data_IF_186477769608
#
_entry.id   IF_186477769608
#
_cell.length_a   1.000
_cell.length_b   1.000
_cell.length_c   1.000
_cell.angle_alpha   90.00
_cell.angle_beta   90.00
_cell.angle_gamma   90.00
#
_symmetry.space_group_name_H-M   'P 1'
#
loop_
_entity.id
_entity.type
_entity.pdbx_description
1 polymer ?
#
# COMPACT_ATOMS: atom_id res chain seq x y z
N UNK A 1 8.78 -9.98 -6.17
CA UNK A 1 9.02 -8.83 -7.32
C UNK A 1 7.83 -7.86 -6.52
N UNK A 2 6.61 -7.87 -5.81
CA UNK A 2 5.27 -7.36 -5.35
C UNK A 2 6.18 -6.38 -4.13
N UNK A 3 7.06 -6.85 -3.45
CA UNK A 3 7.52 -5.70 -2.49
C UNK A 3 8.35 -4.50 -3.08
N UNK A 4 9.15 -4.65 -3.95
CA UNK A 4 9.44 -3.75 -5.08
C UNK A 4 8.34 -2.59 -5.75
N UNK A 5 7.79 -3.11 -6.32
CA UNK A 5 6.47 -2.94 -6.39
C UNK A 5 5.92 -1.52 -6.02
N UNK A 6 5.21 -1.97 -4.62
CA UNK A 6 4.68 -1.50 -3.94
C UNK A 6 5.62 -0.38 -3.10
N UNK A 7 6.97 -0.35 -2.75
CA UNK A 7 7.65 0.61 -2.48
C UNK A 7 7.86 1.79 -3.46
N UNK A 8 7.95 1.32 -4.85
CA UNK A 8 7.70 2.55 -5.77
C UNK A 8 6.85 3.31 -5.96
N UNK A 9 5.51 2.48 -5.78
CA UNK A 9 3.99 3.56 -5.97
C UNK A 9 4.44 4.13 -4.69
N UNK A 10 4.74 4.03 -3.41
CA UNK A 10 5.06 4.64 -2.50
C UNK A 10 5.82 5.98 -2.63
N UNK A 11 7.17 5.31 -3.37
CA UNK A 11 7.88 6.51 -3.64
C UNK A 11 7.71 7.55 -4.59
N UNK A 12 6.29 7.48 -5.53
CA UNK A 12 5.94 8.44 -6.66
C UNK A 12 4.69 9.00 -5.70
N UNK A 13 4.02 8.64 -4.76
CA UNK A 13 2.77 8.88 -3.79
C UNK A 13 1.61 8.29 -4.85
N UNK A 14 1.19 7.20 -5.28
CA UNK A 14 0.46 6.49 -5.83
C UNK A 14 -0.21 5.98 -4.59
N UNK A 15 0.44 5.41 -3.36
CA UNK A 15 0.00 4.42 -2.54
C UNK A 15 0.28 5.64 -1.68
N UNK A 16 -0.66 5.72 -0.86
CA UNK A 16 -0.62 6.81 0.96
C UNK A 16 -1.14 5.46 1.77
N UNK A 17 -1.60 4.61 1.63
CA UNK A 17 -2.14 3.91 2.81
C UNK A 17 -2.12 2.21 2.35
N UNK A 18 -2.22 1.65 3.70
CA UNK A 18 -2.18 0.34 3.82
C UNK A 18 -3.29 -0.38 2.70
N UNK A 19 -4.57 0.73 2.83
CA UNK A 19 -5.70 0.09 2.02
C UNK A 19 -5.51 -0.06 0.47
N UNK A 20 -4.69 1.29 0.11
CA UNK A 20 -4.21 1.59 -1.05
C UNK A 20 -3.49 0.35 -1.90
N UNK A 21 -2.48 -0.49 -0.82
CA UNK A 21 -1.75 -1.38 -1.12
C UNK A 21 -2.35 -2.40 -1.06
N UNK A 22 -3.71 -2.76 -0.53
CA UNK A 22 -4.38 -4.15 -0.51
C UNK A 22 -5.84 -4.00 -1.94
N UNK A 23 -6.03 -2.58 -2.12
CA UNK A 23 -6.31 -2.26 -3.32
C UNK A 23 -5.34 -2.85 -4.63
N UNK A 24 -4.56 -2.45 -4.87
CA UNK A 24 -3.20 -2.71 -5.41
C UNK A 24 -2.92 -4.08 -5.80
N UNK A 25 -3.21 -4.80 -4.48
CA UNK A 25 -2.52 -6.27 -4.99
C UNK A 25 -3.99 -6.94 -5.44
N UNK A 26 -5.22 -6.80 -5.12
CA UNK A 26 -6.14 -7.26 -5.75
C UNK A 26 -6.59 -6.86 -6.95
N UNK A 27 -6.30 -5.87 -7.21
CA UNK A 27 -6.70 -5.14 -8.69
C UNK A 27 -5.97 -4.85 -9.95
N UNK A 28 -4.59 -4.87 -9.25
CA UNK A 28 -3.88 -4.97 -10.43
C UNK A 28 -2.51 -6.26 -10.21
N UNK A 29 -2.40 -6.70 -8.63
CA UNK A 29 -1.74 -7.84 -8.72
C UNK A 29 -2.37 -9.05 -8.92
N UNK A 30 -4.00 -9.45 -9.16
CA UNK A 30 -4.63 -10.32 -9.21
C UNK A 30 -4.48 -11.32 -8.03
N UNK A 31 -4.28 -11.21 -6.87
CA UNK A 31 -4.16 -11.42 -5.80
C UNK A 31 -5.57 -11.60 -4.99
N UNK A 32 -6.18 -12.68 -4.46
CA UNK A 32 -7.22 -13.29 -3.43
C UNK A 32 -6.51 -12.74 -1.90
N UNK A 33 -6.79 -12.14 -0.92
CA UNK A 33 -6.45 -12.11 0.11
C UNK A 33 -7.27 -13.00 1.03
N UNK A 34 -6.51 -13.45 1.98
CA UNK A 34 -6.38 -14.93 2.66
C UNK A 34 -6.97 -14.11 4.24
N UNK A 35 -5.78 -13.31 4.44
CA UNK A 35 -5.99 -13.00 6.07
C UNK A 35 -4.94 -11.07 5.74
N UNK A 36 -5.73 -10.36 6.88
CA UNK A 36 -5.06 -8.65 6.94
C UNK A 36 -4.93 -8.92 8.67
N UNK A 37 -4.04 -8.49 9.10
CA UNK A 37 -3.47 -8.15 10.29
C UNK A 37 -2.72 -6.78 10.53
N UNK A 38 -2.74 -6.65 12.03
CA UNK A 38 -2.27 -5.20 12.21
C UNK A 38 -0.98 -5.14 11.63
N UNK A 39 -0.19 -6.52 11.06
CA UNK A 39 1.28 -5.87 10.26
C UNK A 39 1.79 -6.79 9.44
N UNK A 40 0.50 -7.42 8.98
CA UNK A 40 0.97 -8.48 7.39
C UNK A 40 -0.40 -8.38 6.57
N UNK A 41 -0.33 -8.93 5.66
CA UNK A 41 -1.23 -9.07 4.41
C UNK A 41 -1.09 -10.49 3.63
N UNK A 42 -1.97 -11.66 4.34
CA UNK A 42 -1.36 -12.95 3.08
C UNK A 42 -2.72 -13.04 2.33
N UNK A 43 -1.60 -13.35 0.99
CA UNK A 43 -2.52 -13.71 0.18
C UNK A 43 -2.28 -15.07 -0.63
N UNK A 44 -2.85 -15.28 -1.65
CA UNK A 44 -2.62 -16.57 -2.28
C UNK A 44 -2.87 -15.76 -4.05
N UNK A 45 -2.66 -16.65 -5.03
CA UNK A 45 -2.55 -16.61 -6.60
C UNK A 45 -4.09 -17.68 -6.77
N UNK A 46 -5.51 -16.60 -7.19
CA UNK A 46 -7.09 -17.71 -7.25
C UNK A 46 -6.47 -19.14 -7.72
N UNK A 47 -5.54 -19.42 -9.05
CA UNK A 47 -5.29 -20.78 -9.44
C UNK A 47 -4.96 -21.79 -8.69
N UNK A 48 -3.67 -21.34 -7.80
CA UNK A 48 -3.06 -21.87 -6.60
C UNK A 48 -3.15 -21.78 -5.51
N UNK A 49 -4.58 -21.70 -4.45
CA UNK A 49 -4.66 -21.20 -3.20
C UNK A 49 -3.95 -22.09 -2.47
N UNK A 50 -3.21 -23.20 -2.50
CA UNK A 50 -2.15 -23.72 -1.49
C UNK A 50 -0.99 -23.07 -1.89
N UNK A 51 -0.33 -22.25 -2.41
CA UNK A 51 0.48 -21.14 -2.59
C UNK A 51 0.41 -19.84 -2.08
N UNK A 52 0.81 -19.65 -0.72
CA UNK A 52 0.64 -18.40 0.12
C UNK A 52 1.52 -17.62 0.18
N UNK A 53 1.82 -16.36 0.45
CA UNK A 53 2.65 -15.46 0.29
C UNK A 53 1.85 -14.39 1.71
N UNK A 54 2.83 -14.70 2.57
CA UNK A 54 3.03 -13.20 3.59
C UNK A 54 3.76 -11.85 3.43
N UNK A 55 3.05 -11.10 3.16
CA UNK A 55 3.67 -9.69 3.15
C UNK A 55 4.06 -8.79 4.40
N UNK A 56 4.99 -8.45 5.40
CA UNK A 56 5.39 -7.66 6.39
C UNK A 56 5.96 -6.67 6.27
N UNK A 57 5.97 -5.96 7.16
CA UNK A 57 6.82 -4.22 7.34
C UNK A 57 5.87 -3.60 7.28
N UNK A 58 6.21 -2.25 7.55
CA UNK A 58 5.67 -1.17 7.69
C UNK A 58 4.84 -0.63 6.74
N UNK A 59 4.65 -0.66 5.20
CA UNK A 59 3.95 -0.37 4.47
C UNK A 59 2.60 -1.62 4.14
N UNK A 60 2.47 -2.69 5.39
CA UNK A 60 1.70 -3.40 4.94
C UNK A 60 1.01 -3.38 6.69
N UNK A 61 1.37 -2.68 7.27
CA UNK A 61 0.99 -2.22 8.94
C UNK A 61 -0.23 -1.33 8.74
N UNK A 62 -1.27 -1.56 10.15
CA UNK A 62 -2.17 -0.61 10.00
C UNK A 62 -1.62 0.81 9.75
N UNK A 63 -0.71 1.17 10.82
CA UNK A 63 0.27 2.68 11.22
C UNK A 63 0.36 3.09 9.62
N UNK A 64 0.79 2.55 8.61
CA UNK A 64 0.76 2.84 7.62
C UNK A 64 0.02 3.66 6.57
N UNK A 65 0.30 5.05 6.54
CA UNK A 65 -0.12 6.12 5.95
C UNK A 65 0.78 7.63 5.66
N UNK A 66 0.84 7.99 4.03
CA UNK A 66 1.93 9.11 3.98
C UNK A 66 0.48 9.99 4.29
N UNK A 67 1.27 11.05 4.96
CA UNK A 67 0.17 12.04 4.57
C UNK A 67 -0.09 12.23 3.67
N UNK A 68 -0.95 12.85 3.23
CA UNK A 68 -1.60 13.63 2.00
C UNK A 68 -0.79 15.18 1.93
N UNK A 69 0.55 15.18 1.19
CA UNK A 69 0.59 15.92 0.43
C UNK A 69 -0.27 16.67 -0.12
N UNK A 70 -1.13 17.34 0.73
CA UNK A 70 -2.25 18.00 0.44
C UNK A 70 -1.34 19.19 -0.31
N UNK A 71 -1.39 19.01 -2.25
CA UNK A 71 -1.09 20.38 -2.49
C UNK A 71 -1.85 21.66 -1.87
N UNK A 72 -1.34 22.06 -1.07
CA UNK A 72 -1.98 23.64 -0.45
C UNK A 72 -1.28 24.28 -0.61
N UNK A 73 -1.74 25.02 -1.99
CA UNK A 73 -1.23 26.20 -2.33
C UNK A 73 -1.63 27.12 -1.58
N UNK A 74 -1.38 27.43 -0.29
CA UNK A 74 -1.43 28.49 0.75
C UNK A 74 0.11 28.23 1.02
N UNK A 75 0.75 28.53 -0.38
CA UNK A 75 2.38 30.17 0.03
C UNK A 75 1.56 30.44 1.41
N UNK A 76 2.57 31.01 2.38
CA UNK A 76 2.10 31.93 3.40
C UNK A 76 2.67 33.08 2.76
N UNK A 77 1.44 34.28 2.47
CA UNK A 77 1.76 35.43 1.78
C UNK A 77 2.62 36.01 3.08
N UNK A 78 4.19 36.62 2.53
CA UNK A 78 4.76 37.31 3.23
C UNK A 78 4.34 38.25 3.31
N UNK A 79 3.52 39.34 4.24
CA UNK A 79 3.27 40.37 4.38
C UNK A 79 4.46 41.16 4.57
N UNK A 80 4.68 42.46 4.09
CA UNK A 80 5.61 43.66 3.84
C UNK A 80 6.12 44.05 5.44
#
# INVERSE_FOLDING_TARGET
>A
MIRRAVLRMVGVGQIHSRDDVIRYLIKEGGFDILSVTDTSVTLCVPDEPEETLTLTGWVFSSSFRLADCVYDNTCPVMHD
#
